data_IF_744155096357
#
_entry.id   IF_744155096357
#
_cell.length_a   1.000
_cell.length_b   1.000
_cell.length_c   1.000
_cell.angle_alpha   90.00
_cell.angle_beta   90.00
_cell.angle_gamma   90.00
#
_symmetry.space_group_name_H-M   'P 1'
#
loop_
_entity.id
_entity.type
_entity.pdbx_description
1 polymer ?
#
# COMPACT_ATOMS: atom_id res chain seq x y z
N UNK A 1 -8.83 -11.48 -4.94
CA UNK A 1 -9.64 -9.84 -4.94
C UNK A 1 -9.16 -9.33 -3.59
N UNK A 2 -8.85 -8.02 -3.34
CA UNK A 2 -8.44 -7.60 -2.21
C UNK A 2 -9.45 -8.01 -0.93
N UNK A 3 -9.03 -8.57 0.10
CA UNK A 3 -9.94 -8.69 1.34
C UNK A 3 -10.41 -10.54 1.34
N UNK A 4 -9.46 -11.27 1.86
CA UNK A 4 -9.31 -12.48 2.24
C UNK A 4 -9.80 -12.92 3.67
N UNK A 5 -9.85 -11.40 4.29
CA UNK A 5 -10.02 -10.92 5.74
C UNK A 5 -10.20 -9.44 6.31
N UNK A 6 -11.36 -8.99 7.44
CA UNK A 6 -10.91 -8.01 7.73
C UNK A 6 -9.66 -7.36 7.55
N UNK A 7 -9.01 -7.86 8.60
CA UNK A 7 -7.14 -7.43 8.23
C UNK A 7 -6.66 -7.32 7.40
N UNK A 8 -6.60 -8.57 6.06
CA UNK A 8 -5.71 -8.36 5.00
C UNK A 8 -6.54 -6.90 4.14
N UNK A 9 -8.22 -6.90 4.04
CA UNK A 9 -8.73 -5.71 3.42
C UNK A 9 -8.31 -4.30 3.99
N UNK A 10 -8.15 -3.99 6.19
CA UNK A 10 -7.68 -3.15 6.56
C UNK A 10 -6.54 -2.53 5.56
N UNK A 11 -5.58 -3.55 5.21
CA UNK A 11 -3.56 -3.08 4.68
C UNK A 11 -3.77 -3.09 3.33
N UNK A 12 -5.11 -3.39 2.39
CA UNK A 12 -5.19 -2.85 1.26
C UNK A 12 -5.52 -1.75 1.12
N UNK A 13 -6.65 -1.40 2.03
CA UNK A 13 -7.01 0.18 2.37
C UNK A 13 -5.85 1.11 2.35
N UNK A 14 -5.59 0.71 3.67
CA UNK A 14 -4.08 1.79 4.34
C UNK A 14 -2.21 1.53 3.05
N UNK A 15 -2.86 0.62 1.73
CA UNK A 15 -2.14 0.74 1.08
C UNK A 15 -2.56 2.03 -0.58
N UNK A 16 -3.93 2.11 -0.29
CA UNK A 16 -4.64 2.73 -1.44
C UNK A 16 -4.52 4.02 -0.64
N UNK A 17 -4.15 4.40 0.48
CA UNK A 17 -4.11 5.48 0.99
C UNK A 17 -2.26 5.86 0.73
N UNK A 18 -1.49 5.10 0.66
CA UNK A 18 -0.42 5.13 0.35
C UNK A 18 0.18 5.44 -1.06
N UNK A 19 -0.80 4.83 -2.14
CA UNK A 19 -0.19 4.99 -3.56
C UNK A 19 -1.00 6.36 -3.53
N UNK A 20 -1.74 7.18 -3.13
CA UNK A 20 -2.44 8.30 -3.08
C UNK A 20 -1.97 9.62 -2.47
N UNK A 21 -0.84 8.97 -1.45
CA UNK A 21 -0.18 10.04 -0.86
C UNK A 21 1.47 9.79 -1.39
N UNK A 22 1.60 8.71 -2.49
CA UNK A 22 2.94 8.88 -3.53
C UNK A 22 2.23 9.91 -4.54
N UNK A 23 1.01 9.86 -5.13
CA UNK A 23 1.24 10.58 -5.63
C UNK A 23 1.02 12.03 -5.92
N UNK A 24 0.23 12.67 -4.42
CA UNK A 24 0.70 13.83 -3.65
C UNK A 24 2.46 14.18 -3.64
N UNK A 25 3.56 13.00 -3.44
CA UNK A 25 4.80 13.71 -3.25
C UNK A 25 5.31 13.73 -4.78
N UNK A 26 4.93 13.13 -5.42
CA UNK A 26 5.41 13.18 -6.83
C UNK A 26 4.92 14.47 -7.47
N UNK A 27 3.88 14.89 -7.00
CA UNK A 27 3.77 16.14 -7.11
C UNK A 27 4.22 17.41 -7.17
N UNK A 28 4.20 17.40 -5.76
CA UNK A 28 4.87 18.14 -4.42
C UNK A 28 6.79 18.18 -5.38
N UNK A 29 7.23 17.08 -5.28
CA UNK A 29 8.70 16.60 -6.32
C UNK A 29 8.58 17.30 -7.89
N UNK A 30 7.90 17.47 -8.83
CA UNK A 30 7.73 18.36 -9.74
C UNK A 30 7.64 19.76 -9.46
N UNK A 31 7.10 20.21 -8.65
CA UNK A 31 7.37 21.53 -8.08
C UNK A 31 8.69 22.18 -7.32
N UNK A 32 9.49 20.90 -7.08
CA UNK A 32 10.76 21.19 -6.51
C UNK A 32 10.31 21.43 -4.79
N UNK A 33 9.47 21.26 -4.14
CA UNK A 33 8.80 21.13 -2.47
C UNK A 33 9.66 20.33 -2.27
N UNK A 34 10.12 19.44 -2.50
CA UNK A 34 10.66 18.07 -2.04
C UNK A 34 12.36 17.86 -1.27
N UNK A 35 12.19 18.06 0.22
CA UNK A 35 13.75 18.66 0.47
C UNK A 35 14.34 17.64 0.51
N UNK A 36 13.56 16.04 0.53
CA UNK A 36 14.28 14.79 0.67
C UNK A 36 13.88 13.37 -0.46
N UNK A 37 14.65 13.09 -1.57
CA UNK A 37 13.97 12.70 -2.47
C UNK A 37 14.10 11.04 -2.03
N UNK A 38 14.31 10.49 -1.02
CA UNK A 38 13.86 9.10 -0.35
C UNK A 38 12.72 8.93 0.32
N UNK A 39 12.67 9.75 0.21
CA UNK A 39 10.27 9.80 0.99
C UNK A 39 9.76 9.34 -0.72
N UNK A 40 9.99 9.62 -1.88
CA UNK A 40 9.24 9.23 -2.87
C UNK A 40 9.67 7.32 -2.62
N UNK A 41 11.46 6.87 -2.67
CA UNK A 41 11.48 5.50 -2.78
C UNK A 41 10.57 5.18 -1.24
N UNK A 42 10.58 5.57 -0.30
CA UNK A 42 10.15 5.03 0.74
C UNK A 42 8.65 4.65 0.94
N UNK A 43 8.10 5.90 -0.16
CA UNK A 43 6.44 5.47 -0.45
C UNK A 43 6.01 4.34 -1.38
N UNK A 44 6.79 4.06 -2.02
CA UNK A 44 6.71 3.07 -3.27
C UNK A 44 7.32 1.92 -2.57
N UNK A 45 7.82 1.66 -1.98
CA UNK A 45 8.20 0.65 -1.33
C UNK A 45 7.68 0.13 0.13
N UNK A 46 6.75 0.67 0.53
CA UNK A 46 6.50 0.40 1.85
C UNK A 46 4.55 0.34 1.18
N UNK A 47 4.08 0.45 0.04
CA UNK A 47 2.86 0.08 -0.47
C UNK A 47 3.15 -1.56 -0.98
N UNK A 48 4.53 -2.22 -1.36
CA UNK A 48 4.94 -3.43 -2.17
C UNK A 48 4.84 -4.06 -0.67
N UNK A 49 5.26 -3.47 0.56
CA UNK A 49 5.50 -4.30 1.93
C UNK A 49 3.72 -4.23 2.45
N UNK A 50 2.83 -3.38 2.43
CA UNK A 50 1.62 -3.72 2.59
C UNK A 50 0.96 -4.61 1.32
N UNK A 51 1.19 -4.88 0.33
CA UNK A 51 1.41 -6.46 -0.75
C UNK A 51 1.35 -6.97 0.43
N UNK A 52 2.49 -7.48 0.56
CA UNK A 52 3.08 -8.85 1.09
C UNK A 52 2.58 -9.05 2.27
N UNK A 53 2.15 -7.97 2.99
CA UNK A 53 1.52 -8.20 4.75
C UNK A 53 -0.11 -8.61 4.24
N UNK A 54 -0.93 -8.14 3.21
CA UNK A 54 -2.32 -8.52 2.97
C UNK A 54 -2.51 -9.54 2.39
N UNK A 55 -1.14 -10.21 1.62
CA UNK A 55 -1.46 -11.62 1.29
C UNK A 55 -0.91 -12.64 2.38
N UNK A 56 0.19 -12.40 3.10
CA UNK A 56 0.68 -12.83 4.41
C UNK A 56 -0.48 -13.62 5.39
N UNK A 57 -1.19 -12.22 5.56
CA UNK A 57 -2.67 -12.36 6.70
C UNK A 57 -3.52 -13.42 5.76
N UNK A 58 -3.78 -13.32 4.51
CA UNK A 58 -4.66 -13.97 3.82
C UNK A 58 -3.99 -15.79 3.44
N UNK A 59 -3.21 -15.83 3.96
CA UNK A 59 -2.32 -17.01 3.51
C UNK A 59 -2.89 -18.08 4.00
N UNK A 60 -3.47 -18.57 5.10
CA UNK A 60 -4.12 -19.93 5.78
C UNK A 60 -5.61 -19.65 5.37
N UNK A 61 -6.16 -18.45 4.78
CA UNK A 61 -7.62 -18.39 4.22
C UNK A 61 -7.66 -19.33 3.01
N UNK A 62 -8.89 -20.10 3.13
CA UNK A 62 -9.29 -21.39 2.11
C UNK A 62 -9.94 -20.12 0.99
N UNK A 63 -9.18 -20.27 -0.55
CA UNK A 63 -10.24 -19.45 -0.91
C UNK A 63 -11.55 -19.05 -1.38
N UNK A 64 -11.86 -20.52 -1.22
CA UNK A 64 -13.68 -20.17 -1.00
C UNK A 64 -13.96 -19.61 -0.54
N UNK A 65 -13.81 -19.03 1.09
CA UNK A 65 -14.20 -17.93 1.90
C UNK A 65 -14.18 -16.55 1.51
N UNK A 66 -13.32 -16.15 0.43
CA UNK A 66 -12.75 -15.16 -0.09
C UNK A 66 -14.03 -14.15 -0.53
N UNK A 67 -15.33 -15.42 -0.92
CA UNK A 67 -16.19 -14.23 -1.81
C UNK A 67 -17.87 -14.65 -0.77
#
# INVERSE_FOLDING_TARGET
LPGGSQASAAIDLARCVIRTAERRVVAMAEQDMLTNGLIMTYLNRLGDLLFVLARYEDRDIPIERAT
#
